data_IF_219043115332
#
_entry.id   IF_219043115332
#
_cell.length_a   1.000
_cell.length_b   1.000
_cell.length_c   1.000
_cell.angle_alpha   90.00
_cell.angle_beta   90.00
_cell.angle_gamma   90.00
#
_symmetry.space_group_name_H-M   'P 1'
#
loop_
_entity.id
_entity.type
_entity.pdbx_description
1 polymer ?
#
# COMPACT_ATOMS: atom_id res chain seq x y z
N UNK A 1 -11.47 14.92 -14.35
CA UNK A 1 -10.72 15.31 -13.53
C UNK A 1 -9.80 16.53 -13.85
N UNK A 2 -9.37 17.21 -13.17
CA UNK A 2 -7.96 17.92 -13.55
C UNK A 2 -6.90 17.65 -12.89
N UNK A 3 -5.67 17.64 -14.16
CA UNK A 3 -4.71 16.35 -13.20
C UNK A 3 -3.85 17.13 -12.00
N UNK A 4 -3.94 18.51 -11.87
CA UNK A 4 -3.58 19.44 -10.92
C UNK A 4 -4.15 19.04 -9.62
N UNK A 5 -5.42 18.46 -9.60
CA UNK A 5 -5.98 18.66 -8.11
C UNK A 5 -5.32 17.28 -7.02
N UNK A 6 -5.66 17.51 -6.01
CA UNK A 6 -5.44 16.53 -5.11
C UNK A 6 -6.90 15.46 -4.99
N UNK A 7 -6.29 14.24 -4.68
CA UNK A 7 -7.34 13.17 -4.10
C UNK A 7 -8.16 14.33 -2.83
N UNK A 8 -8.20 15.14 -2.14
CA UNK A 8 -8.93 15.81 -1.59
C UNK A 8 -9.72 16.71 -2.13
N UNK A 9 -9.25 16.68 -3.07
CA UNK A 9 -10.20 18.15 -3.96
C UNK A 9 -11.37 17.06 -4.85
N UNK A 10 -10.78 16.16 -5.25
CA UNK A 10 -11.57 15.59 -6.15
C UNK A 10 -12.80 14.83 -5.16
N UNK A 11 -12.45 14.62 -4.01
CA UNK A 11 -13.35 13.59 -3.12
C UNK A 11 -14.46 14.89 -2.89
N UNK A 12 -13.73 15.64 -2.46
CA UNK A 12 -15.33 17.21 -2.43
C UNK A 12 -15.92 17.47 -3.05
N UNK A 13 -15.67 17.56 -4.43
CA UNK A 13 -16.03 17.78 -5.40
C UNK A 13 -17.19 16.45 -5.78
N UNK A 14 -16.73 15.28 -5.51
CA UNK A 14 -17.25 14.07 -5.90
C UNK A 14 -18.65 13.97 -4.37
N UNK A 15 -18.21 14.42 -3.06
CA UNK A 15 -19.56 14.57 -2.45
C UNK A 15 -20.47 15.16 -2.49
N UNK A 16 -20.35 16.69 -2.97
CA UNK A 16 -21.08 17.84 -3.60
C UNK A 16 -22.66 17.24 -4.21
N UNK A 17 -21.88 15.90 -5.30
CA UNK A 17 -23.26 15.30 -5.78
C UNK A 17 -24.36 14.53 -5.14
N UNK A 18 -25.46 14.71 -5.55
CA UNK A 18 -26.92 13.64 -5.09
C UNK A 18 -27.01 12.85 -4.78
N UNK A 19 -26.28 12.11 -5.56
CA UNK A 19 -26.03 10.67 -5.22
C UNK A 19 -24.99 10.17 -4.47
N UNK A 20 -24.69 10.95 -3.81
CA UNK A 20 -23.51 10.56 -2.52
C UNK A 20 -23.78 11.19 -1.14
N UNK A 21 -24.99 11.88 -1.14
CA UNK A 21 -25.13 12.71 0.56
C UNK A 21 -25.38 11.50 1.35
N UNK A 22 -25.10 11.85 2.68
CA UNK A 22 -25.47 10.77 3.54
C UNK A 22 -26.71 10.08 3.41
N UNK A 23 -26.27 8.66 3.82
CA UNK A 23 -27.83 7.69 4.11
C UNK A 23 -27.64 7.38 5.25
N UNK A 24 -27.00 7.76 6.42
CA UNK A 24 -26.58 7.18 7.27
C UNK A 24 -25.57 6.33 7.90
N UNK A 25 -24.54 5.67 6.74
CA UNK A 25 -23.65 4.86 6.48
C UNK A 25 -22.51 5.41 7.38
N UNK A 26 -21.56 5.17 8.59
CA UNK A 26 -20.82 5.73 9.43
C UNK A 26 -19.68 5.87 8.47
N UNK A 27 -19.75 4.73 7.18
CA UNK A 27 -18.36 4.63 6.59
C UNK A 27 -18.09 5.95 5.38
N UNK A 28 -16.90 6.92 5.39
CA UNK A 28 -16.56 8.19 4.98
C UNK A 28 -16.50 7.25 3.05
N UNK A 29 -16.79 7.80 2.11
CA UNK A 29 -16.01 8.28 0.73
C UNK A 29 -14.86 8.65 0.38
N UNK A 30 -13.95 7.85 -0.27
CA UNK A 30 -12.89 8.67 -0.42
C UNK A 30 -12.51 7.70 -1.64
N UNK A 31 -11.15 8.31 -2.50
CA UNK A 31 -10.86 7.86 -3.64
C UNK A 31 -9.96 6.42 -3.83
N UNK A 32 -9.84 5.85 -4.37
CA UNK A 32 -8.96 4.56 -4.67
C UNK A 32 -8.35 4.79 -5.98
N UNK A 33 -7.29 4.08 -6.17
CA UNK A 33 -6.56 3.56 -7.40
C UNK A 33 -6.47 2.04 -7.65
N UNK A 34 -6.76 1.72 -8.83
CA UNK A 34 -7.29 0.23 -8.74
C UNK A 34 -6.13 0.03 -10.44
N UNK A 35 -5.76 -1.02 -10.29
CA UNK A 35 -4.78 -1.68 -11.66
C UNK A 35 -4.96 -3.15 -11.67
N UNK A 36 -4.02 -3.70 -12.17
CA UNK A 36 -4.02 -4.80 -12.78
C UNK A 36 -5.70 -5.73 -12.74
N UNK A 37 -6.74 -4.74 -13.89
CA UNK A 37 -7.84 -4.83 -13.83
C UNK A 37 -9.24 -5.68 -12.75
N UNK A 38 -8.53 -4.82 -11.56
CA UNK A 38 -9.03 -4.94 -10.42
C UNK A 38 -8.12 -5.74 -8.92
N UNK A 39 -7.43 -6.75 -9.66
CA UNK A 39 -7.29 -7.49 -8.78
C UNK A 39 -5.98 -6.48 -7.59
N UNK A 40 -5.90 -5.57 -7.87
CA UNK A 40 -5.15 -4.34 -6.94
C UNK A 40 -5.63 -3.06 -6.80
N UNK A 41 -5.74 -2.85 -5.42
CA UNK A 41 -6.49 -1.46 -4.79
C UNK A 41 -5.77 -1.28 -3.61
N UNK A 42 -5.24 0.74 -3.73
CA UNK A 42 -5.34 1.03 -2.42
C UNK A 42 -5.80 2.18 -2.62
N UNK A 43 -6.00 2.80 -1.11
CA UNK A 43 -6.28 3.76 -0.82
C UNK A 43 -5.48 4.98 -1.07
N UNK A 44 -5.79 6.01 -1.86
CA UNK A 44 -4.98 7.28 -2.13
C UNK A 44 -5.24 8.59 -1.06
N UNK A 45 -3.91 9.04 -0.50
CA UNK A 45 -3.67 9.83 0.35
C UNK A 45 -3.86 10.94 -0.42
N UNK A 46 -4.97 11.78 0.81
CA UNK A 46 -5.89 13.11 0.62
C UNK A 46 -4.99 14.05 -0.44
N UNK A 47 -3.35 14.15 0.56
CA UNK A 47 -2.39 14.86 -0.83
C UNK A 47 -1.92 14.61 -1.85
N UNK A 48 -2.17 13.53 -1.92
CA UNK A 48 -1.68 12.92 -3.69
C UNK A 48 -2.68 13.80 -4.84
N UNK A 49 -1.37 13.58 -6.07
CA UNK A 49 -2.21 14.91 -7.07
C UNK A 49 -2.68 13.93 -8.16
N UNK A 50 -3.89 14.45 -8.92
CA UNK A 50 -3.95 13.05 -9.68
C UNK A 50 -2.95 13.33 -11.21
N UNK A 51 -2.00 14.06 -11.54
CA UNK A 51 -1.17 13.90 -11.90
C UNK A 51 0.09 12.77 -11.58
N UNK A 52 0.48 12.76 -10.35
CA UNK A 52 1.54 11.93 -9.70
C UNK A 52 0.70 10.59 -10.41
N UNK A 53 -0.29 10.57 -9.97
CA UNK A 53 -0.84 8.83 -10.67
C UNK A 53 -0.83 8.58 -11.81
N UNK A 54 -1.69 9.73 -12.67
CA UNK A 54 -2.17 9.14 -14.33
C UNK A 54 -0.95 9.60 -14.90
N UNK A 55 -0.11 10.13 -14.78
CA UNK A 55 1.05 11.19 -15.30
C UNK A 55 2.27 10.00 -15.07
N UNK A 56 1.99 10.27 -13.87
CA UNK A 56 3.50 9.62 -13.57
C UNK A 56 3.99 8.39 -13.09
N UNK A 57 2.44 7.39 -13.56
CA UNK A 57 2.91 5.90 -13.14
C UNK A 57 2.11 5.11 -13.99
N UNK A 58 0.80 5.68 -14.45
CA UNK A 58 -0.31 5.08 -15.54
C UNK A 58 0.00 4.96 -16.82
N UNK A 59 0.95 5.86 -17.49
CA UNK A 59 1.28 6.10 -18.56
C UNK A 59 2.77 5.16 -18.95
N UNK A 60 3.66 4.91 -17.35
CA UNK A 60 4.86 3.95 -17.75
C UNK A 60 3.76 2.35 -17.28
N UNK A 61 2.83 2.15 -17.13
CA UNK A 61 2.01 1.41 -17.06
C UNK A 61 1.49 0.77 -18.35
N UNK A 62 -0.07 0.23 -17.99
CA UNK A 62 -1.19 0.30 -18.36
C UNK A 62 -2.54 0.83 -18.31
N UNK A 63 -2.27 2.41 -19.42
CA UNK A 63 -3.57 2.86 -18.71
C UNK A 63 -5.37 2.42 -18.94
N UNK A 64 -5.29 1.40 -19.63
CA UNK A 64 -6.14 0.45 -20.17
C UNK A 64 -7.06 -0.37 -18.80
N UNK A 65 -5.65 -0.72 -17.99
CA UNK A 65 -5.79 -1.44 -16.59
C UNK A 65 -5.93 -0.73 -15.56
N UNK A 66 -6.08 0.56 -15.83
CA UNK A 66 -5.74 1.86 -14.33
C UNK A 66 -6.86 2.18 -14.13
N UNK A 67 -7.90 2.45 -13.32
CA UNK A 67 -8.87 3.46 -12.92
C UNK A 67 -8.57 3.91 -11.41
N UNK A 68 -9.59 5.08 -11.48
CA UNK A 68 -9.71 5.77 -10.35
C UNK A 68 -11.43 5.08 -9.80
N UNK A 69 -11.40 5.02 -8.37
CA UNK A 69 -13.12 4.86 -8.02
C UNK A 69 -12.83 5.38 -6.53
N UNK A 70 -14.44 6.28 -6.80
CA UNK A 70 -14.92 6.58 -5.73
C UNK A 70 -15.75 6.34 -5.10
N UNK A 71 -15.78 5.51 -3.52
CA UNK A 71 -16.34 4.40 -2.95
C UNK A 71 -16.01 4.57 -1.20
N UNK A 72 -17.08 4.21 -0.34
CA UNK A 72 -16.46 4.09 1.05
C UNK A 72 -15.56 2.85 1.16
N UNK A 73 -14.91 3.52 2.19
CA UNK A 73 -13.91 3.00 2.63
C UNK A 73 -14.45 1.68 3.74
N UNK A 74 -14.42 0.29 3.04
CA UNK A 74 -14.27 -0.67 3.85
C UNK A 74 -13.55 -0.48 4.89
N UNK A 75 -12.48 -0.26 4.81
CA UNK A 75 -11.28 -0.27 5.92
C UNK A 75 -10.40 0.36 6.16
N UNK A 76 -11.20 1.28 6.67
CA UNK A 76 -10.61 3.11 7.29
C UNK A 76 -9.19 2.02 7.87
N UNK A 77 -8.36 3.41 7.93
CA UNK A 77 -7.40 3.71 8.88
C UNK A 77 -7.16 3.79 10.29
N UNK A 78 -6.88 2.70 10.93
CA UNK A 78 -6.67 2.60 12.87
C UNK A 78 -6.04 3.05 13.22
N UNK A 79 -5.45 3.71 14.12
CA UNK A 79 -4.32 3.94 14.91
C UNK A 79 -4.00 2.82 16.23
N UNK A 80 -5.35 2.17 16.28
CA UNK A 80 -5.22 1.56 17.64
C UNK A 80 -4.94 0.54 16.90
N UNK A 81 -4.81 0.04 15.60
CA UNK A 81 -4.45 -1.07 15.03
C UNK A 81 -3.09 -0.72 14.29
N UNK A 82 -1.69 -0.48 14.40
CA UNK A 82 -0.72 -0.75 14.05
C UNK A 82 0.48 -1.53 14.85
N UNK A 83 0.76 -2.15 14.02
CA UNK A 83 1.94 -3.54 13.65
C UNK A 83 3.02 -2.77 13.57
N UNK A 84 3.89 -2.55 13.71
CA UNK A 84 5.46 -2.36 13.49
C UNK A 84 6.32 -3.79 12.29
N UNK A 85 5.94 -4.52 13.09
CA UNK A 85 6.33 -6.13 13.15
C UNK A 85 5.44 -6.89 12.46
N UNK A 86 5.78 -7.61 11.50
CA UNK A 86 4.97 -8.24 10.75
C UNK A 86 5.37 -10.02 10.73
N UNK A 87 5.04 -10.77 11.58
CA UNK A 87 6.15 -12.88 11.54
C UNK A 87 5.49 -13.03 11.21
N UNK A 88 5.92 -14.07 10.12
CA UNK A 88 5.53 -15.71 9.49
C UNK A 88 4.63 -15.20 8.03
N UNK A 89 4.98 -14.31 7.73
CA UNK A 89 4.76 -13.55 6.36
C UNK A 89 5.34 -14.53 5.26
N UNK A 90 3.80 -14.73 4.59
CA UNK A 90 4.80 -15.65 2.77
C UNK A 90 4.56 -14.00 1.79
N UNK A 91 5.68 -14.14 1.53
CA UNK A 91 6.31 -13.14 0.48
C UNK A 91 6.97 -14.01 -0.63
N UNK A 92 6.25 -13.45 -1.98
CA UNK A 92 6.82 -13.82 -3.32
C UNK A 92 7.71 -12.59 -4.31
N UNK A 93 8.57 -12.75 -4.63
CA UNK A 93 8.97 -11.70 -5.63
C UNK A 93 8.05 -11.23 -6.88
N UNK A 94 8.21 -9.95 -7.64
CA UNK A 94 8.03 -9.56 -8.50
C UNK A 94 8.24 -10.52 -9.63
N UNK A 95 7.40 -11.27 -10.39
CA UNK A 95 7.22 -12.58 -11.53
C UNK A 95 7.41 -13.61 -10.84
N UNK A 96 7.74 -14.04 -9.39
CA UNK A 96 7.65 -15.48 -8.67
C UNK A 96 6.11 -15.47 -8.33
N UNK A 97 5.94 -16.69 -8.33
CA UNK A 97 4.65 -17.44 -8.05
C UNK A 97 5.01 -18.46 -6.62
N UNK A 98 6.70 -18.25 -5.91
CA UNK A 98 6.91 -19.17 -5.22
C UNK A 98 7.07 -17.87 -4.41
N UNK A 99 6.54 -18.61 -2.69
CA UNK A 99 6.41 -18.00 -1.45
C UNK A 99 7.28 -18.64 -0.62
N UNK A 100 8.17 -17.73 0.27
CA UNK A 100 9.20 -17.87 1.05
C UNK A 100 8.45 -17.27 2.65
N UNK A 101 8.65 -17.98 3.64
CA UNK A 101 8.20 -17.50 5.02
C UNK A 101 9.31 -16.34 5.18
N UNK A 102 9.03 -14.90 5.80
CA UNK A 102 9.91 -14.07 6.32
C UNK A 102 9.52 -13.39 7.53
N UNK A 103 9.85 -12.54 8.31
CA UNK A 103 9.70 -11.38 8.64
C UNK A 103 9.84 -9.98 8.28
N UNK A 104 8.44 -8.73 9.07
CA UNK A 104 8.95 -7.30 8.05
C UNK A 104 9.50 -6.42 9.64
N UNK A 105 10.05 -5.91 9.32
CA UNK A 105 10.03 -4.71 10.54
C UNK A 105 9.95 -3.29 9.65
N UNK A 106 9.15 -2.74 10.63
CA UNK A 106 9.20 -0.86 10.23
C UNK A 106 11.10 -0.33 11.27
N UNK A 107 11.29 -0.35 10.47
CA UNK A 107 12.65 0.45 11.47
C UNK A 107 12.51 2.16 11.52
N UNK A 108 12.67 2.43 12.85
CA UNK A 108 12.94 4.45 12.67
C UNK A 108 11.78 5.04 11.85
N UNK A 109 10.74 3.86 11.87
CA UNK A 109 9.56 5.00 10.99
C UNK A 109 10.07 5.19 9.54
N UNK A 110 10.96 5.30 8.89
CA UNK A 110 11.58 5.12 7.51
C UNK A 110 11.99 4.24 6.33
N UNK A 111 11.78 2.67 7.00
CA UNK A 111 12.78 1.99 6.68
C UNK A 111 12.01 0.45 6.93
N UNK A 112 11.05 -0.30 5.57
CA UNK A 112 11.05 -1.39 5.57
C UNK A 112 11.95 -2.37 5.54
N UNK A 113 12.48 -3.33 6.39
CA UNK A 113 12.91 -4.24 6.42
C UNK A 113 12.53 -5.73 6.53
N UNK A 114 13.14 -6.31 5.49
CA UNK A 114 12.50 -7.75 5.42
C UNK A 114 13.47 -8.95 6.37
N UNK A 115 13.41 -9.75 6.84
CA UNK A 115 14.27 -10.78 7.25
C UNK A 115 14.06 -12.39 7.13
N UNK A 116 15.36 -12.70 6.65
CA UNK A 116 14.83 -14.09 6.53
C UNK A 116 14.81 -15.21 7.59
N UNK A 117 13.58 -15.61 7.53
CA UNK A 117 13.30 -17.05 8.53
C UNK A 117 13.81 -18.18 8.66
N UNK A 118 14.91 -18.41 7.25
CA UNK A 118 15.40 -19.91 6.87
C UNK A 118 16.70 -19.22 7.91
N UNK A 119 17.18 -18.44 7.83
CA UNK A 119 18.59 -17.61 8.22
C UNK A 119 18.00 -17.96 10.35
N UNK A 120 16.91 -17.17 10.51
CA UNK A 120 16.75 -17.04 11.77
C UNK A 120 16.51 -18.21 12.49
N UNK A 121 15.97 -19.59 11.91
CA UNK A 121 16.46 -21.03 12.36
C UNK A 121 17.87 -21.18 12.14
N UNK A 122 18.52 -21.27 11.16
CA UNK A 122 19.75 -21.93 11.63
C UNK A 122 20.84 -20.95 12.22
N UNK A 123 20.79 -19.83 12.32
CA UNK A 123 21.98 -18.96 12.76
C UNK A 123 21.40 -18.47 14.44
N UNK A 124 19.88 -18.52 14.11
CA UNK A 124 19.12 -18.37 15.88
C UNK A 124 19.74 -16.36 15.65
N UNK A 125 19.29 -15.87 14.76
CA UNK A 125 19.39 -14.36 14.68
C UNK A 125 18.83 -13.95 13.48
N UNK A 126 18.33 -12.75 13.66
CA UNK A 126 17.51 -11.91 12.14
C UNK A 126 18.62 -11.04 11.73
N UNK A 127 18.29 -12.22 10.34
CA UNK A 127 19.11 -11.29 9.60
C UNK A 127 18.38 -10.68 8.61
N UNK A 128 18.69 -9.31 8.17
CA UNK A 128 17.95 -8.99 6.97
C UNK A 128 18.57 -9.02 5.25
N UNK A 129 17.86 -9.53 4.68
CA UNK A 129 17.77 -9.66 3.15
C UNK A 129 17.76 -8.61 2.29
N UNK A 130 16.19 -8.08 2.61
CA UNK A 130 16.13 -6.48 1.82
C UNK A 130 15.49 -5.36 3.10
N UNK A 131 15.68 -4.34 1.73
CA UNK A 131 15.40 -3.12 2.41
C UNK A 131 14.69 -1.91 1.78
N UNK A 132 13.69 -1.13 2.00
CA UNK A 132 13.18 -0.34 1.20
C UNK A 132 12.57 0.60 1.84
N UNK A 133 13.28 1.91 1.60
CA UNK A 133 12.00 3.30 1.74
C UNK A 133 10.58 3.68 2.18
N UNK A 134 10.10 3.41 3.46
CA UNK A 134 8.41 3.58 3.38
C UNK A 134 7.87 4.40 2.42
N UNK A 135 8.30 5.68 1.97
CA UNK A 135 7.86 6.61 1.08
C UNK A 135 8.33 6.56 -0.49
N UNK A 136 8.94 5.24 -0.93
CA UNK A 136 9.01 5.15 -1.99
C UNK A 136 8.29 3.93 -2.22
N UNK A 137 7.19 3.12 -1.38
CA UNK A 137 6.85 2.05 -1.71
C UNK A 137 5.41 2.55 -1.77
N UNK A 138 4.60 2.05 -2.93
CA UNK A 138 2.78 2.07 -2.68
C UNK A 138 2.69 0.45 -2.20
N UNK A 139 1.74 0.11 -1.29
CA UNK A 139 1.01 -0.83 -0.81
C UNK A 139 -0.39 -0.48 -1.46
N UNK A 140 -0.97 -1.92 -2.45
CA UNK A 140 -2.09 -1.85 -2.41
C UNK A 140 -2.22 -3.19 -1.68
N UNK A 141 -3.79 -3.47 -1.81
CA UNK A 141 -4.85 -4.51 -1.15
C UNK A 141 -4.58 -5.47 -2.03
N UNK A 142 -4.40 -6.69 -2.11
CA UNK A 142 -5.07 -8.04 -3.16
C UNK A 142 -3.27 -8.46 -3.64
N UNK A 143 -3.50 -9.23 -4.77
CA UNK A 143 -2.57 -10.14 -5.16
C UNK A 143 -3.40 -10.40 -6.60
N UNK A 144 -2.60 -10.30 -7.55
CA UNK A 144 -3.10 -11.43 -9.32
C UNK A 144 -3.44 -12.56 -9.02
N UNK A 145 -5.40 -12.92 -9.62
CA UNK A 145 -5.24 -13.77 -8.94
C UNK A 145 -4.68 -15.30 -9.23
N UNK A 146 -3.63 -15.26 -10.83
CA UNK A 146 -3.18 -16.36 -11.08
C UNK A 146 -2.06 -16.58 -10.39
N UNK A 147 -1.67 -15.77 -8.90
CA UNK A 147 -0.59 -16.24 -8.21
C UNK A 147 -0.57 -16.73 -7.14
N UNK A 148 -1.93 -17.40 -6.71
CA UNK A 148 -2.22 -18.32 -5.57
C UNK A 148 -1.58 -18.27 -4.72
N UNK A 149 -1.89 -17.01 -3.72
CA UNK A 149 -0.95 -17.27 -2.75
C UNK A 149 -1.25 -18.29 -1.19
N UNK A 150 -0.39 -18.48 -0.30
CA UNK A 150 -1.05 -19.76 0.69
C UNK A 150 -2.28 -18.86 1.46
N UNK A 151 -2.32 -18.13 2.07
CA UNK A 151 -3.34 -17.36 2.54
C UNK A 151 -3.93 -15.93 2.04
N UNK A 152 -4.99 -15.71 2.16
CA UNK A 152 -6.38 -14.92 2.07
C UNK A 152 -5.92 -13.32 1.72
N UNK A 153 -5.49 -13.14 3.32
CA UNK A 153 -4.93 -11.75 3.66
C UNK A 153 -4.07 -11.31 2.59
N UNK A 154 -4.06 -10.42 2.01
CA UNK A 154 -2.75 -10.01 1.03
C UNK A 154 -2.21 -8.35 0.78
N UNK A 155 -1.32 -8.41 1.33
CA UNK A 155 -0.92 -7.00 0.40
C UNK A 155 0.08 -7.14 -1.04
N UNK A 156 -0.32 -6.67 -1.90
CA UNK A 156 1.09 -5.86 -2.95
C UNK A 156 1.80 -4.72 -2.71
N UNK A 157 2.86 -4.59 -2.79
CA UNK A 157 3.58 -3.33 -3.10
C UNK A 157 4.83 -3.23 -3.46
N UNK A 158 5.05 -2.35 -4.39
CA UNK A 158 5.56 -1.19 -5.32
C UNK A 158 6.68 -0.32 -4.76
N UNK A 159 7.68 -0.83 -4.78
CA UNK A 159 9.21 0.18 -4.80
C UNK A 159 8.72 1.05 -6.19
N UNK A 160 9.03 2.32 -5.95
CA UNK A 160 8.98 3.75 -7.10
C UNK A 160 9.69 3.73 -7.29
N UNK A 161 11.17 3.47 -6.82
CA UNK A 161 12.88 3.85 -7.70
C UNK A 161 13.31 2.15 -8.40
N UNK A 162 12.28 1.14 -8.22
CA UNK A 162 12.91 -0.17 -8.71
C UNK A 162 12.22 0.21 -10.54
N UNK A 163 12.75 -0.08 -10.84
CA UNK A 163 12.24 -0.21 -12.41
C UNK A 163 12.06 -1.77 -12.44
N UNK A 164 10.46 -1.98 -12.11
CA UNK A 164 9.18 -3.06 -12.55
C UNK A 164 8.45 -2.65 -13.81
N UNK A 165 8.68 -3.95 -14.52
CA UNK A 165 8.14 -3.84 -15.69
C UNK A 165 6.37 -3.88 -15.29
N UNK A 166 5.41 -3.47 -15.60
CA UNK A 166 4.25 -3.31 -15.41
C UNK A 166 3.07 -5.14 -15.70
N UNK A 167 3.92 -4.90 -17.26
CA UNK A 167 3.90 -5.98 -18.18
C UNK A 167 4.10 -7.29 -17.91
N UNK A 168 5.35 -7.46 -16.64
CA UNK A 168 5.58 -8.59 -15.46
C UNK A 168 3.83 -9.97 -15.53
N UNK A 169 4.07 -10.28 -15.20
CA UNK A 169 2.53 -11.63 -15.29
C UNK A 169 3.07 -11.40 -13.81
N UNK A 170 3.26 -11.22 -12.78
CA UNK A 170 3.19 -10.50 -11.59
C UNK A 170 4.15 -9.07 -11.12
N UNK A 171 3.17 -8.17 -10.96
CA UNK A 171 3.92 -6.66 -11.11
C UNK A 171 4.90 -6.23 -9.92
N UNK A 172 4.40 -6.28 -8.82
CA UNK A 172 5.03 -6.39 -7.33
C UNK A 172 5.21 -7.35 -6.31
N UNK A 173 5.90 -7.02 -5.35
CA UNK A 173 6.08 -7.94 -4.18
C UNK A 173 4.64 -8.44 -3.43
N UNK A 174 4.45 -9.87 -3.22
CA UNK A 174 3.07 -10.08 -2.65
C UNK A 174 3.54 -10.57 -1.28
N UNK A 175 2.65 -9.96 -0.12
CA UNK A 175 2.66 -10.31 1.16
C UNK A 175 1.58 -11.24 1.66
N UNK A 176 1.31 -12.45 1.55
CA UNK A 176 0.47 -12.73 2.42
C UNK A 176 0.10 -13.93 3.74
N UNK A 177 -0.44 -12.81 4.61
CA UNK A 177 -0.34 -13.15 5.89
C UNK A 177 -1.77 -14.19 6.18
N UNK A 178 -1.37 -14.82 7.23
CA UNK A 178 -2.48 -15.96 8.30
C UNK A 178 -3.69 -15.31 8.42
N UNK A 179 -3.78 -14.16 9.28
CA UNK A 179 -4.55 -13.67 9.74
C UNK A 179 -4.71 -11.91 9.22
N UNK A 180 -5.82 -11.91 9.40
CA UNK A 180 -6.02 -10.17 9.08
C UNK A 180 -5.94 -9.20 9.74
N UNK A 181 -5.58 -9.48 11.24
CA UNK A 181 -5.30 -8.18 12.39
C UNK A 181 -3.62 -7.92 11.83
N UNK A 182 -3.18 -9.11 11.72
CA UNK A 182 -1.47 -8.83 11.21
C UNK A 182 -1.84 -8.07 9.84
N UNK A 183 -2.43 -8.02 9.08
CA UNK A 183 -2.20 -7.31 7.63
C UNK A 183 -2.29 -5.97 7.37
N UNK A 184 -4.22 -5.37 8.55
CA UNK A 184 -4.52 -4.65 8.15
C UNK A 184 -3.04 -3.65 9.60
N UNK A 185 -2.90 -4.55 10.82
CA UNK A 185 -1.88 -3.65 11.17
C UNK A 185 -0.40 -3.14 11.00
N UNK A 186 -0.14 -3.99 10.19
CA UNK A 186 1.15 -3.82 9.26
C UNK A 186 0.80 -2.84 7.41
N UNK A 187 0.07 -2.78 7.35
CA UNK A 187 -0.59 -2.02 6.68
C UNK A 187 -0.70 -0.52 7.15
N UNK A 188 -1.40 -0.15 8.60
CA UNK A 188 -1.56 1.09 9.29
C UNK A 188 -0.09 1.32 9.12
N UNK A 189 0.46 0.37 10.20
CA UNK A 189 1.70 0.65 10.66
C UNK A 189 2.85 1.62 9.72
N UNK A 190 3.05 0.88 8.40
CA UNK A 190 3.57 1.71 6.95
C UNK A 190 2.63 3.00 6.78
N UNK A 191 1.42 2.92 6.70
CA UNK A 191 1.11 4.34 6.66
C UNK A 191 0.56 5.27 6.99
N UNK A 192 0.84 5.43 8.02
CA UNK A 192 1.11 5.96 9.09
C UNK A 192 2.48 6.67 8.71
N UNK A 193 3.59 6.14 8.85
CA UNK A 193 4.39 6.70 8.52
C UNK A 193 4.44 7.67 7.33
N UNK A 194 4.47 6.94 6.17
CA UNK A 194 3.91 7.96 5.27
C UNK A 194 3.14 9.03 5.21
N UNK A 195 2.29 9.19 6.14
CA UNK A 195 1.05 10.43 6.21
C UNK A 195 1.86 11.12 7.32
N UNK A 196 2.88 11.27 8.40
CA UNK A 196 3.50 11.87 9.62
C UNK A 196 4.38 12.58 8.79
N UNK A 197 5.17 11.79 7.23
CA UNK A 197 6.19 12.24 6.78
C UNK A 197 6.44 13.46 5.72
N UNK A 198 4.92 13.22 5.49
CA UNK A 198 4.04 14.49 4.43
C UNK A 198 3.44 15.65 5.38
N UNK A 199 3.29 15.93 6.61
CA UNK A 199 2.96 17.04 7.59
C UNK A 199 4.27 17.92 7.24
N UNK A 200 4.00 19.16 7.17
CA UNK A 200 5.01 19.72 7.11
C UNK A 200 6.02 20.74 8.06
N UNK A 201 7.26 20.14 8.41
CA UNK A 201 7.56 20.04 9.39
C UNK A 201 8.08 21.39 9.77
N UNK A 202 6.87 21.91 11.15
CA UNK A 202 6.46 22.69 11.86
C UNK A 202 8.51 23.23 12.28
N UNK A 203 8.24 24.69 11.80
CA UNK A 203 9.57 25.19 12.79
C UNK A 203 9.82 24.96 13.81
N UNK A 204 10.53 24.63 13.97
CA UNK A 204 11.29 24.00 15.72
C UNK A 204 10.97 26.07 16.12
N UNK A 205 10.27 26.41 17.15
CA UNK A 205 10.09 27.26 17.36
C UNK A 205 11.27 26.91 18.39
N UNK A 206 12.70 27.96 18.01
CA UNK A 206 14.13 27.94 18.83
C UNK A 206 13.01 29.05 20.02
N UNK A 207 13.87 28.74 21.44
CA UNK A 207 13.40 29.22 22.23
C UNK A 207 15.04 29.54 22.80
#
# INVERSE_FOLDING_TARGET
>A
VQSSLTAEQVCEAARGRPIFHDDGCPLNYTLFEVIKGGELERRISHREKMSSIVTGRWLDWDPNDCYLVFKRDQMPFCLDRVLPFADDVKVADPGSKTFTTSSFKLESGSKIVQYSKACERIFHALKPINEWSVDETLWFIGHELTRKPPYFYTLTFIPLKKSLKYKSKFFGYCLSFQNDAQRVGWLNAVLSCQDDQTAPTAPLLQI
#
